data_IF_815721631799
#
_entry.id   IF_815721631799
#
_cell.length_a   1.000
_cell.length_b   1.000
_cell.length_c   1.000
_cell.angle_alpha   90.00
_cell.angle_beta   90.00
_cell.angle_gamma   90.00
#
_symmetry.space_group_name_H-M   'P 1'
#
loop_
_entity.id
_entity.type
_entity.pdbx_description
1 polymer ?
#
# COMPACT_ATOMS: atom_id res chain seq x y z
N UNK A 1 15.95 15.93 9.71
CA UNK A 1 15.28 14.08 9.58
C UNK A 1 14.09 13.47 9.85
N UNK A 2 13.45 12.86 9.37
CA UNK A 2 12.08 12.70 10.13
C UNK A 2 12.81 10.80 10.48
N UNK A 3 12.37 10.71 11.98
CA UNK A 3 13.39 9.67 12.59
C UNK A 3 12.32 8.25 12.67
N UNK A 4 11.60 7.97 11.74
CA UNK A 4 10.93 6.72 11.39
C UNK A 4 11.04 6.46 9.80
N UNK A 5 11.04 5.01 9.65
CA UNK A 5 10.26 4.87 7.85
C UNK A 5 8.73 4.59 7.91
N UNK A 6 8.23 5.36 6.59
CA UNK A 6 6.92 4.97 6.54
C UNK A 6 6.72 4.21 5.28
N UNK A 7 6.39 2.81 4.82
CA UNK A 7 6.35 1.72 4.45
C UNK A 7 4.57 2.31 4.13
N UNK A 8 4.70 2.51 2.69
CA UNK A 8 3.22 2.87 1.87
C UNK A 8 3.09 1.60 0.86
N UNK A 9 2.60 0.69 0.40
CA UNK A 9 2.17 -0.25 0.01
C UNK A 9 0.63 -0.99 -1.02
N UNK A 10 1.03 -0.51 -2.12
CA UNK A 10 -0.62 -1.35 -2.86
C UNK A 10 -0.56 -2.85 -2.64
N UNK A 11 -1.31 -2.71 -1.73
CA UNK A 11 -1.81 -4.34 -1.45
C UNK A 11 -2.85 -5.32 -2.61
N UNK A 12 -3.64 -4.42 -3.09
CA UNK A 12 -4.20 -4.42 -4.38
C UNK A 12 -5.08 -3.85 -4.76
N UNK A 13 -5.57 -3.66 -6.47
CA UNK A 13 -6.17 -2.62 -6.95
C UNK A 13 -7.57 -3.19 -7.36
N UNK A 14 -8.58 -3.05 -6.69
CA UNK A 14 -9.97 -3.60 -7.05
C UNK A 14 -10.45 -2.46 -7.97
N UNK A 15 -11.73 -2.73 -8.56
CA UNK A 15 -12.58 -2.00 -9.79
C UNK A 15 -12.76 -0.95 -9.13
N UNK A 16 -12.81 -0.60 -7.92
CA UNK A 16 -13.70 0.59 -7.04
C UNK A 16 -12.90 1.48 -5.98
N UNK A 17 -12.14 0.58 -5.85
CA UNK A 17 -10.91 0.67 -4.37
C UNK A 17 -9.56 -0.03 -4.66
N UNK A 18 -8.90 1.09 -4.21
CA UNK A 18 -7.51 0.57 -3.85
C UNK A 18 -7.50 0.13 -2.09
N UNK A 19 -6.86 -1.03 -1.89
CA UNK A 19 -6.49 -1.71 -0.82
C UNK A 19 -4.89 -1.12 -0.35
N UNK A 20 -4.77 -0.36 0.69
CA UNK A 20 -3.11 -0.12 0.94
C UNK A 20 -2.86 -0.69 2.19
N UNK A 21 -1.71 -1.30 2.75
CA UNK A 21 -0.60 -1.42 3.59
C UNK A 21 -0.47 -0.21 4.20
N UNK A 22 0.07 0.24 5.21
CA UNK A 22 0.89 1.61 5.83
C UNK A 22 1.51 0.64 6.58
N UNK A 23 2.91 0.65 6.83
CA UNK A 23 3.62 0.72 8.49
C UNK A 23 4.32 1.74 8.65
N UNK A 24 4.22 1.95 10.00
CA UNK A 24 5.66 2.82 10.53
C UNK A 24 6.55 2.06 11.20
N UNK A 25 7.69 2.55 11.08
CA UNK A 25 8.87 1.94 12.14
C UNK A 25 9.65 2.72 12.57
N UNK A 26 9.86 2.95 13.48
CA UNK A 26 10.47 3.91 14.64
C UNK A 26 12.36 3.15 13.96
N UNK A 27 12.91 4.05 14.08
CA UNK A 27 14.43 4.11 13.79
C UNK A 27 14.91 4.73 15.21
N UNK A 28 14.58 5.49 15.76
CA UNK A 28 14.95 6.42 17.20
C UNK A 28 15.57 5.03 18.34
N UNK A 29 16.77 5.17 18.70
CA UNK A 29 16.96 3.91 19.41
C UNK A 29 16.98 4.64 20.92
N UNK A 30 16.35 5.87 21.21
CA UNK A 30 16.18 6.26 22.73
C UNK A 30 14.95 7.04 22.98
N UNK A 31 13.94 6.75 21.73
CA UNK A 31 12.80 7.31 22.42
C UNK A 31 11.55 6.76 21.98
N UNK A 32 10.24 6.24 22.56
CA UNK A 32 9.26 5.90 22.28
C UNK A 32 8.37 7.16 21.86
N UNK A 33 7.34 6.65 20.85
CA UNK A 33 6.77 8.03 20.52
C UNK A 33 5.23 7.55 21.53
N UNK A 34 4.49 8.54 22.24
CA UNK A 34 3.02 8.04 22.21
C UNK A 34 2.59 9.19 21.65
N UNK A 35 1.15 8.77 21.43
CA UNK A 35 0.02 9.87 20.51
C UNK A 35 0.67 10.14 19.47
N UNK A 36 1.42 9.05 18.61
CA UNK A 36 2.39 9.41 17.83
C UNK A 36 1.04 9.85 16.68
N UNK A 37 1.26 10.91 15.37
CA UNK A 37 0.70 11.45 14.34
C UNK A 37 1.22 11.07 12.82
N UNK A 38 0.41 10.85 11.82
CA UNK A 38 1.16 10.12 10.79
C UNK A 38 -0.06 11.09 9.55
N UNK A 39 0.68 12.32 9.07
CA UNK A 39 -0.26 13.19 8.22
C UNK A 39 -0.20 12.71 6.87
N UNK A 40 -0.85 11.90 6.02
CA UNK A 40 -0.23 12.11 4.05
C UNK A 40 -1.49 12.91 3.54
N UNK A 41 -0.71 13.15 3.04
CA UNK A 41 -1.62 13.89 1.29
C UNK A 41 -1.61 13.51 0.03
N UNK A 42 -2.32 12.76 -0.25
CA UNK A 42 -3.03 12.15 -1.50
C UNK A 42 -4.30 12.48 -1.79
N UNK A 43 -4.41 12.47 -3.34
CA UNK A 43 -6.02 12.62 -3.59
C UNK A 43 -6.98 12.20 -3.14
N UNK A 44 -7.20 11.23 -2.72
CA UNK A 44 -8.01 9.80 -2.26
C UNK A 44 -8.06 9.91 -0.83
N UNK A 45 -7.78 10.56 -0.13
CA UNK A 45 -7.97 10.84 1.25
C UNK A 45 -9.00 11.56 1.90
N UNK A 46 -9.50 12.28 0.90
CA UNK A 46 -11.22 12.84 1.12
C UNK A 46 -11.86 11.74 0.58
N UNK A 47 -11.81 10.69 0.44
CA UNK A 47 -13.05 9.70 0.00
C UNK A 47 -13.06 8.47 0.76
N UNK A 48 -12.18 7.82 2.24
CA UNK A 48 -11.52 6.95 2.84
C UNK A 48 -12.62 6.29 3.27
N UNK A 49 -12.96 5.23 2.96
CA UNK A 49 -13.64 3.91 2.74
C UNK A 49 -13.85 3.76 4.38
N UNK A 50 -12.31 3.04 4.20
CA UNK A 50 -12.23 2.19 5.91
C UNK A 50 -11.01 2.96 5.96
N UNK A 51 -10.62 2.33 7.51
CA UNK A 51 -8.96 2.36 8.31
C UNK A 51 -9.41 1.19 9.56
N UNK A 52 -8.00 0.12 8.84
CA UNK A 52 -8.44 -0.69 9.97
C UNK A 52 -7.57 -0.77 11.01
N UNK A 53 -6.57 -0.64 11.67
CA UNK A 53 -5.65 -0.96 12.97
C UNK A 53 -5.54 0.73 13.49
N UNK A 54 -5.78 1.19 12.75
CA UNK A 54 -5.46 3.15 12.80
C UNK A 54 -7.04 3.58 13.16
N UNK A 55 -6.69 4.70 13.78
CA UNK A 55 -8.09 5.70 13.69
C UNK A 55 -7.39 7.11 13.00
N UNK A 56 -8.46 7.26 12.05
CA UNK A 56 -8.51 8.13 10.64
C UNK A 56 -9.20 9.71 11.19
N UNK A 57 -8.79 10.59 10.53
CA UNK A 57 -9.26 12.08 10.94
C UNK A 57 -8.73 13.21 9.33
N UNK A 58 -9.84 13.07 8.59
CA UNK A 58 -9.57 13.86 7.51
C UNK A 58 -8.72 15.18 7.57
N UNK A 59 -8.16 15.60 7.37
CA UNK A 59 -7.77 17.30 8.04
C UNK A 59 -8.31 18.38 6.57
N UNK A 60 -9.63 18.40 6.18
CA UNK A 60 -10.70 19.56 5.97
C UNK A 60 -9.79 20.96 6.34
N UNK A 61 -9.31 21.81 5.89
CA UNK A 61 -9.05 23.23 6.01
C UNK A 61 -10.40 23.76 5.94
N UNK A 62 -11.23 23.66 5.20
CA UNK A 62 -12.61 23.99 5.13
C UNK A 62 -13.63 23.04 4.74
N UNK A 63 -14.42 22.92 5.41
CA UNK A 63 -16.06 22.71 4.74
C UNK A 63 -16.16 23.09 3.78
N UNK A 64 -16.13 22.32 2.59
CA UNK A 64 -16.43 22.52 1.31
C UNK A 64 -17.72 23.96 1.11
N UNK A 65 -17.27 24.88 1.16
CA UNK A 65 -17.98 26.29 0.61
C UNK A 65 -18.24 26.20 -0.82
N UNK A 66 -17.97 25.09 -1.80
CA UNK A 66 -17.74 24.92 -3.24
C UNK A 66 -18.83 23.66 -3.24
N UNK A 67 -20.18 23.51 -2.81
CA UNK A 67 -21.42 23.02 -3.28
C UNK A 67 -22.16 24.38 -3.35
N UNK A 68 -21.98 25.70 -3.26
CA UNK A 68 -22.79 26.57 -3.55
C UNK A 68 -22.18 27.58 -4.30
N UNK A 69 -20.81 27.90 -4.38
CA UNK A 69 -19.87 28.69 -4.78
C UNK A 69 -19.51 27.66 -5.54
N UNK A 70 -19.43 28.14 -7.30
CA UNK A 70 -18.58 27.63 -8.84
C UNK A 70 -16.86 28.29 -8.53
N UNK A 71 -16.51 27.41 -7.42
CA UNK A 71 -15.23 28.72 -7.22
C UNK A 71 -14.53 26.80 -6.68
N UNK A 72 -12.94 26.68 -7.17
CA UNK A 72 -12.21 25.17 -7.46
C UNK A 72 -11.78 25.48 -5.76
N UNK A 73 -12.64 24.17 -5.15
CA UNK A 73 -12.13 24.25 -3.76
C UNK A 73 -10.72 23.66 -4.12
N UNK A 74 -9.74 24.40 -3.26
CA UNK A 74 -8.68 23.35 -3.05
C UNK A 74 -8.98 22.45 -2.14
N UNK A 75 -9.61 21.25 -2.04
CA UNK A 75 -9.22 20.27 -0.82
C UNK A 75 -8.00 20.00 -0.89
N UNK A 76 -8.10 20.60 0.66
CA UNK A 76 -6.34 19.47 1.18
C UNK A 76 -6.43 18.18 0.90
N UNK A 77 -5.70 17.47 0.10
CA UNK A 77 -6.06 16.34 0.30
C UNK A 77 -5.48 15.49 1.36
N UNK A 78 -6.02 15.98 2.54
CA UNK A 78 -4.31 15.74 3.58
C UNK A 78 -5.44 15.07 4.42
N UNK A 79 -4.93 13.43 5.24
CA UNK A 79 -5.60 13.32 6.15
C UNK A 79 -4.86 12.41 7.15
N UNK A 80 -5.75 12.74 8.60
CA UNK A 80 -4.51 12.43 9.80
C UNK A 80 -4.64 10.85 10.45
N UNK A 81 -3.55 10.18 10.64
CA UNK A 81 -3.43 8.44 11.04
C UNK A 81 -3.03 8.84 12.42
N UNK A 82 -3.75 8.12 13.50
CA UNK A 82 -3.04 7.64 15.03
C UNK A 82 -3.35 6.81 15.56
N UNK A 83 -3.01 6.38 16.72
CA UNK A 83 -2.46 4.94 17.19
C UNK A 83 -3.44 5.65 18.39
N UNK A 84 -4.50 4.64 18.83
CA UNK A 84 -5.29 4.72 20.29
C UNK A 84 -5.02 3.68 21.20
N UNK A 85 -5.58 3.66 22.78
CA UNK A 85 -5.02 2.27 23.82
C UNK A 85 -6.06 2.07 23.44
N UNK A 86 -7.54 1.67 22.25
CA UNK A 86 -8.55 0.82 22.06
C UNK A 86 -8.10 -0.44 20.92
N UNK A 87 -6.66 0.11 19.99
CA UNK A 87 -6.57 -0.63 19.09
C UNK A 87 -5.13 -1.14 19.40
N UNK A 88 -4.43 -1.10 20.82
CA UNK A 88 -3.19 -1.36 20.80
C UNK A 88 -2.04 -0.92 20.25
N UNK A 89 -2.49 0.01 19.78
CA UNK A 89 -0.96 1.06 19.01
C UNK A 89 -1.00 2.55 19.12
N UNK A 90 -0.94 2.22 20.74
CA UNK A 90 -0.86 3.59 21.44
C UNK A 90 0.56 4.39 21.44
N UNK A 91 1.49 3.38 21.59
CA UNK A 91 2.64 3.37 21.83
C UNK A 91 3.45 3.09 20.49
N UNK A 92 4.33 3.46 19.59
CA UNK A 92 5.26 3.39 18.86
C UNK A 92 6.39 3.33 19.60
N UNK A 93 7.37 2.27 20.15
CA UNK A 93 8.71 1.64 20.56
C UNK A 93 9.55 2.25 19.48
N UNK A 94 10.87 2.51 20.54
CA UNK A 94 12.08 2.27 19.94
C UNK A 94 12.42 1.46 19.10
N UNK A 95 13.38 1.64 18.14
CA UNK A 95 14.14 0.81 17.03
C UNK A 95 14.01 -0.67 17.68
N UNK A 96 13.74 -1.96 17.20
CA UNK A 96 13.36 -3.23 17.34
C UNK A 96 12.11 -4.08 17.11
N UNK A 97 11.92 -4.89 17.68
CA UNK A 97 11.17 -5.76 17.42
C UNK A 97 9.12 -5.37 17.19
N UNK A 98 9.20 -4.44 18.18
CA UNK A 98 8.08 -3.79 18.44
C UNK A 98 7.84 -2.36 17.94
N UNK A 99 9.10 -2.00 17.37
CA UNK A 99 9.22 -0.63 16.93
C UNK A 99 8.34 -0.14 15.65
N UNK A 100 7.12 -1.02 15.57
CA UNK A 100 6.18 -0.87 14.46
C UNK A 100 5.21 -1.34 14.53
N UNK A 101 4.20 -0.34 13.85
CA UNK A 101 2.77 -0.29 13.70
C UNK A 101 2.03 -0.04 12.29
N UNK A 102 1.22 -1.22 12.18
CA UNK A 102 0.75 -0.80 10.74
C UNK A 102 -0.45 -1.26 10.54
N UNK A 103 -1.29 -0.44 9.85
CA UNK A 103 -2.73 -0.45 9.21
C UNK A 103 -3.11 -0.95 7.35
N UNK A 104 -4.18 -1.01 7.38
CA UNK A 104 -4.72 -1.45 5.90
C UNK A 104 -5.50 -0.35 6.32
N UNK A 105 -5.73 0.42 4.83
CA UNK A 105 -7.04 1.43 4.68
C UNK A 105 -7.80 1.02 2.74
N UNK A 106 -8.54 1.23 3.16
CA UNK A 106 -9.26 0.96 1.75
C UNK A 106 -9.76 2.96 1.21
N UNK A 107 -9.30 2.66 0.14
CA UNK A 107 -9.59 4.40 -0.43
C UNK A 107 -10.73 4.17 -1.95
N UNK A 108 -11.70 4.60 -1.80
CA UNK A 108 -12.28 4.53 -3.05
C UNK A 108 -11.81 5.64 -4.18
N UNK A 109 -11.54 4.75 -5.29
CA UNK A 109 -11.09 5.54 -6.71
C UNK A 109 -12.40 6.64 -7.06
N UNK A 110 -11.14 7.83 -7.20
CA UNK A 110 -12.08 8.75 -7.79
C UNK A 110 -11.77 8.47 -9.34
N UNK A 111 -13.10 8.09 -10.65
CA UNK A 111 -12.92 7.64 -11.60
C UNK A 111 -12.34 8.69 -12.91
N UNK A 112 -12.51 10.16 -11.92
CA UNK A 112 -12.26 11.11 -13.15
C UNK A 112 -10.24 11.54 -13.06
N UNK A 113 -10.07 11.21 -11.88
CA UNK A 113 -8.65 11.43 -11.53
C UNK A 113 -7.84 10.51 -11.77
N UNK A 114 -8.50 9.07 -11.58
CA UNK A 114 -7.27 8.34 -11.45
C UNK A 114 -6.24 7.85 -12.44
N UNK A 115 -5.06 7.55 -11.93
CA UNK A 115 -3.94 6.88 -13.01
C UNK A 115 -3.24 5.90 -12.39
N UNK A 116 -2.28 5.15 -12.93
CA UNK A 116 -1.52 4.49 -12.52
C UNK A 116 0.05 4.75 -12.96
N UNK A 117 0.18 5.76 -13.90
CA UNK A 117 1.40 6.58 -14.16
C UNK A 117 2.45 7.28 -12.49
N UNK A 118 3.40 7.56 -12.69
CA UNK A 118 4.09 8.38 -12.14
C UNK A 118 4.00 8.20 -10.63
N UNK A 119 3.84 6.89 -10.17
CA UNK A 119 3.49 6.84 -8.95
C UNK A 119 2.05 7.49 -8.02
N UNK A 120 1.39 7.90 -8.66
CA UNK A 120 0.03 7.82 -8.04
C UNK A 120 -0.73 7.21 -7.29
N UNK A 121 -0.25 6.00 -7.15
CA UNK A 121 -0.96 5.67 -5.48
C UNK A 121 -0.11 5.77 -4.88
N UNK A 122 0.81 6.91 -4.34
CA UNK A 122 1.76 7.11 -3.25
C UNK A 122 1.32 7.94 -3.12
N UNK A 123 1.85 8.44 -1.46
CA UNK A 123 1.26 10.22 -1.03
C UNK A 123 2.58 10.71 -1.34
N UNK A 124 1.68 12.10 -1.55
CA UNK A 124 2.56 13.25 -2.09
C UNK A 124 3.77 14.05 -1.37
N UNK A 125 2.85 13.79 0.00
CA UNK A 125 3.81 14.02 1.07
C UNK A 125 3.10 13.60 2.39
N UNK A 126 4.26 13.77 3.49
CA UNK A 126 3.89 12.86 4.65
C UNK A 126 4.34 13.85 5.83
N UNK A 127 3.95 13.90 6.92
CA UNK A 127 4.12 14.42 8.10
C UNK A 127 4.24 13.50 9.17
N UNK A 128 5.33 13.54 10.02
CA UNK A 128 5.47 12.96 10.97
C UNK A 128 5.34 13.63 12.82
N UNK A 129 4.76 13.64 13.43
CA UNK A 129 4.35 14.62 14.81
C UNK A 129 4.40 16.36 14.50
N UNK A 130 4.26 16.41 12.98
CA UNK A 130 4.33 17.92 12.37
C UNK A 130 5.54 17.78 11.82
N UNK A 131 6.52 16.74 11.96
CA UNK A 131 7.75 17.35 10.99
C UNK A 131 7.50 16.62 9.56
N UNK A 132 7.95 17.20 8.74
CA UNK A 132 7.67 16.80 7.12
C UNK A 132 8.86 15.57 6.63
N UNK A 133 8.74 14.79 6.88
CA UNK A 133 9.42 13.44 6.11
C UNK A 133 9.98 13.36 4.63
N UNK A 134 11.18 12.89 4.23
CA UNK A 134 11.64 13.42 3.04
C UNK A 134 11.03 11.93 2.36
N UNK A 135 10.38 12.68 1.02
CA UNK A 135 9.67 11.42 0.23
C UNK A 135 11.21 11.04 -0.96
N UNK A 136 10.53 9.75 -1.16
CA UNK A 136 11.05 9.40 -2.38
C UNK A 136 11.54 9.92 -3.34
N UNK A 137 12.85 10.04 -4.58
CA UNK A 137 12.44 10.62 -6.12
C UNK A 137 11.32 10.47 -6.96
N UNK A 138 10.91 10.54 -7.40
CA UNK A 138 9.78 10.42 -8.31
C UNK A 138 9.95 8.92 -9.28
N UNK A 139 11.30 8.96 -9.46
CA UNK A 139 11.62 7.75 -10.53
C UNK A 139 11.93 6.65 -9.57
N UNK A 140 11.99 6.80 -8.96
CA UNK A 140 12.41 5.43 -7.42
C UNK A 140 11.00 4.72 -6.94
N UNK A 141 9.59 5.40 -7.74
CA UNK A 141 8.47 4.53 -7.07
C UNK A 141 8.42 3.54 -8.24
N UNK A 142 7.72 2.45 -7.49
CA UNK A 142 7.62 1.04 -8.72
C UNK A 142 6.73 1.39 -9.77
N UNK A 143 7.41 1.30 -10.72
CA UNK A 143 5.96 1.15 -12.36
C UNK A 143 5.15 -0.02 -11.84
N UNK A 144 4.27 0.13 -12.84
CA UNK A 144 3.56 -1.32 -12.60
C UNK A 144 4.63 -2.44 -13.83
N UNK A 145 4.63 -3.35 -13.80
CA UNK A 145 5.38 -3.77 -14.25
C UNK A 145 4.28 -4.27 -15.88
N UNK A 146 5.30 -3.57 -17.07
CA UNK A 146 4.63 -3.78 -18.22
C UNK A 146 4.08 -5.41 -18.66
N UNK A 147 2.72 -5.08 -18.57
CA UNK A 147 1.89 -6.59 -18.97
C UNK A 147 2.41 -7.04 -20.47
N UNK A 148 3.48 -7.75 -20.79
CA UNK A 148 3.78 -8.77 -21.55
C UNK A 148 4.81 -9.53 -21.72
N UNK A 149 5.30 -10.13 -20.41
CA UNK A 149 5.85 -11.46 -20.69
C UNK A 149 5.12 -12.56 -21.27
N UNK A 150 5.19 -12.62 -22.21
CA UNK A 150 4.95 -14.06 -22.92
C UNK A 150 5.32 -15.06 -22.56
N UNK A 151 5.10 -15.42 -21.26
CA UNK A 151 5.95 -16.84 -20.69
C UNK A 151 5.07 -17.88 -21.67
N UNK A 152 5.46 -18.17 -23.05
CA UNK A 152 5.59 -19.21 -23.32
C UNK A 152 6.09 -20.83 -23.17
N UNK A 153 5.39 -20.96 -21.54
CA UNK A 153 5.94 -21.62 -21.52
C UNK A 153 5.45 -23.27 -22.34
N UNK A 154 5.95 -23.67 -23.31
CA UNK A 154 5.90 -24.93 -23.97
C UNK A 154 6.84 -25.84 -23.10
N UNK A 155 6.24 -26.35 -22.02
CA UNK A 155 5.98 -27.54 -21.25
C UNK A 155 6.18 -28.28 -22.27
N UNK A 156 6.94 -29.02 -23.19
CA UNK A 156 7.31 -30.32 -23.92
C UNK A 156 6.80 -31.02 -23.05
N UNK A 157 6.02 -32.23 -23.04
CA UNK A 157 6.34 -33.51 -22.05
C UNK A 157 7.17 -34.40 -22.79
N UNK A 158 8.35 -34.21 -22.35
CA UNK A 158 9.47 -35.40 -22.33
C UNK A 158 9.18 -35.84 -21.32
N UNK A 159 8.34 -37.17 -21.37
CA UNK A 159 8.62 -38.28 -20.41
C UNK A 159 6.93 -39.14 -20.96
N UNK A 160 6.98 -39.41 -21.76
CA UNK A 160 6.02 -40.85 -21.68
C UNK A 160 6.05 -41.75 -22.97
N UNK A 161 6.73 -42.21 -23.87
CA UNK A 161 7.16 -42.95 -24.54
C UNK A 161 8.15 -44.52 -24.30
N UNK A 162 8.86 -44.16 -22.57
CA UNK A 162 9.29 -44.83 -22.54
C UNK A 162 8.86 -46.58 -21.57
N UNK A 163 7.62 -46.28 -21.53
CA UNK A 163 7.00 -47.04 -20.50
C UNK A 163 6.19 -48.18 -21.52
N UNK A 164 6.41 -47.54 -22.52
CA UNK A 164 5.14 -48.53 -23.93
C UNK A 164 6.23 -49.65 -24.28
N UNK A 165 7.15 -49.53 -24.29
CA UNK A 165 7.93 -50.18 -25.00
C UNK A 165 8.70 -51.78 -24.16
N UNK A 166 8.52 -51.32 -22.82
CA UNK A 166 8.95 -52.22 -22.29
C UNK A 166 7.59 -53.66 -22.11
N UNK A 167 6.57 -52.70 -21.87
CA UNK A 167 5.19 -53.67 -21.72
C UNK A 167 4.89 -54.14 -23.19
N UNK A 168 5.75 -54.16 -24.09
CA UNK A 168 5.46 -54.82 -25.60
C UNK A 168 6.92 -55.92 -25.49
N UNK A 169 7.87 -55.56 -24.72
CA UNK A 169 8.83 -57.01 -24.75
C UNK A 169 8.28 -57.50 -23.55
N UNK A 170 8.02 -57.05 -22.16
CA UNK A 170 7.63 -58.36 -21.54
C UNK A 170 6.69 -59.20 -21.39
N UNK A 171 5.20 -58.10 -22.49
CA UNK A 171 3.97 -58.95 -22.57
C UNK A 171 4.00 -60.22 -23.30
N UNK A 172 5.10 -60.24 -24.38
CA UNK A 172 5.11 -61.67 -25.41
C UNK A 172 5.97 -63.23 -24.74
N UNK A 173 6.53 -62.68 -23.24
CA UNK A 173 7.01 -63.61 -22.72
C UNK A 173 6.51 -64.67 -21.68
N UNK A 174 4.99 -64.21 -21.62
CA UNK A 174 4.18 -65.30 -20.93
C UNK A 174 2.51 -65.24 -21.21
N UNK A 175 2.94 -65.64 -22.46
CA UNK A 175 2.04 -66.07 -23.31
C UNK A 175 2.49 -67.40 -24.39
#
# INVERSE_FOLDING_TARGET
MCPIRVHWHVKANYKEYWLYKIAITNFNYGFDYSQWTLVAQHPNLDCVSRVYSFVYKPLLPYQSINKIMNTVAVADDSGMFYGTKKLHNYFLLEAGPDGNVQTEILLQKDMNTFTLKRGWAFPRKIYFNGDECMMPLPDSYPSLPNSALHAHQRALPTQAILVSVAFFIFGNHFL
#
